data_IF_068435310583
#
_entry.id   IF_068435310583
#
_cell.length_a   1.000
_cell.length_b   1.000
_cell.length_c   1.000
_cell.angle_alpha   90.00
_cell.angle_beta   90.00
_cell.angle_gamma   90.00
#
_symmetry.space_group_name_H-M   'P 1'
#
loop_
_entity.id
_entity.type
_entity.pdbx_description
1 polymer ?
#
# COMPACT_ATOMS: atom_id res chain seq x y z
N UNK A 1 25.44 -19.11 5.51
CA UNK A 1 24.25 -17.61 5.42
C UNK A 1 24.19 -16.94 5.86
N UNK A 2 25.19 -16.51 7.28
CA UNK A 2 24.71 -15.52 8.52
C UNK A 2 26.03 -14.49 7.86
N UNK A 3 27.28 -15.50 7.64
CA UNK A 3 28.48 -14.36 7.02
C UNK A 3 28.25 -13.50 6.14
N UNK A 4 27.50 -13.83 5.04
CA UNK A 4 27.01 -13.01 3.57
C UNK A 4 26.83 -12.15 3.66
N UNK A 5 25.47 -11.78 5.25
CA UNK A 5 24.42 -10.91 5.48
C UNK A 5 25.62 -9.51 6.41
N UNK A 6 26.84 -10.00 6.77
CA UNK A 6 27.39 -9.00 7.42
C UNK A 6 28.22 -7.93 6.74
N UNK A 7 28.82 -8.07 5.31
CA UNK A 7 29.48 -7.31 5.25
C UNK A 7 28.50 -6.67 3.82
N UNK A 8 27.18 -6.98 3.70
CA UNK A 8 26.57 -6.30 2.80
C UNK A 8 25.87 -5.16 3.22
N UNK A 9 25.72 -3.97 2.64
CA UNK A 9 25.54 -2.21 2.92
C UNK A 9 23.98 -2.43 2.56
N UNK A 10 23.03 -1.62 2.90
CA UNK A 10 21.63 -1.54 2.83
C UNK A 10 21.69 -1.33 1.44
N UNK A 11 22.52 -0.70 0.75
CA UNK A 11 22.81 -0.20 -0.94
C UNK A 11 22.67 -1.32 -1.66
N UNK A 12 22.74 -2.62 -1.26
CA UNK A 12 22.99 -4.30 -1.93
C UNK A 12 21.56 -4.68 -2.10
N UNK A 13 20.73 -3.79 -1.26
CA UNK A 13 19.48 -4.76 -1.00
C UNK A 13 18.30 -4.07 -1.35
N UNK A 14 18.51 -2.07 -1.62
CA UNK A 14 17.65 -1.45 -2.08
C UNK A 14 18.69 -0.17 -3.83
N UNK A 15 18.15 -0.19 -4.23
CA UNK A 15 18.42 0.56 -5.03
C UNK A 15 18.41 2.22 -4.65
N UNK A 16 19.15 2.53 -4.14
CA UNK A 16 19.32 3.99 -3.70
C UNK A 16 19.42 5.16 -4.78
N UNK A 17 19.39 4.67 -6.09
CA UNK A 17 19.22 5.75 -7.33
C UNK A 17 17.87 5.96 -8.09
N UNK A 18 17.03 5.03 -7.27
CA UNK A 18 15.43 5.27 -7.15
C UNK A 18 15.60 5.53 -6.21
N UNK A 19 15.57 6.93 -4.80
CA UNK A 19 15.35 7.14 -4.05
C UNK A 19 13.60 6.91 -3.77
N UNK A 20 12.82 6.78 -4.91
CA UNK A 20 11.27 6.50 -4.80
C UNK A 20 11.21 5.15 -4.34
N UNK A 21 11.56 4.21 -3.53
CA UNK A 21 11.49 2.90 -3.60
C UNK A 21 10.38 2.30 -3.18
N UNK A 22 9.49 3.30 -3.21
CA UNK A 22 7.61 3.52 -2.37
C UNK A 22 6.80 4.70 -3.65
N UNK A 23 7.52 4.93 -4.44
CA UNK A 23 6.50 5.59 -5.58
C UNK A 23 5.44 4.48 -6.02
N UNK A 24 5.10 3.41 -6.03
CA UNK A 24 4.59 2.17 -6.67
C UNK A 24 3.44 1.90 -5.62
N UNK A 25 3.59 2.50 -4.08
CA UNK A 25 2.25 2.66 -3.17
C UNK A 25 1.11 3.62 -3.95
N UNK A 26 0.16 2.98 -4.52
CA UNK A 26 -1.15 4.14 -4.40
C UNK A 26 -1.93 3.97 -4.04
N UNK A 27 -2.43 4.70 -3.50
CA UNK A 27 -4.01 5.22 -2.91
C UNK A 27 -4.83 4.34 -3.47
N UNK A 28 -5.61 3.38 -2.82
CA UNK A 28 -6.68 2.67 -3.26
C UNK A 28 -7.85 3.59 -3.54
N UNK A 29 -8.54 3.04 -5.29
CA UNK A 29 -9.68 4.20 -5.52
C UNK A 29 -10.81 3.79 -4.82
N UNK A 30 -11.46 4.96 -4.25
CA UNK A 30 -13.29 4.14 -3.68
C UNK A 30 -14.15 3.62 -4.88
N UNK A 31 -14.98 2.64 -4.44
CA UNK A 31 -15.45 2.61 -5.57
C UNK A 31 -17.19 3.92 -5.46
N UNK A 32 -17.41 3.79 -6.64
CA UNK A 32 -18.84 4.56 -7.27
C UNK A 32 -19.49 3.68 -6.43
N UNK A 33 -20.86 4.76 -6.19
CA UNK A 33 -22.07 4.05 -5.74
C UNK A 33 -22.92 4.19 -7.38
N UNK A 34 -23.34 3.19 -7.84
CA UNK A 34 -24.33 3.11 -9.00
C UNK A 34 -25.35 4.26 -7.86
N UNK A 35 -26.20 4.85 -9.22
CA UNK A 35 -27.21 5.43 -9.30
C UNK A 35 -28.68 4.50 -9.29
N UNK A 36 -28.70 3.20 -9.83
CA UNK A 36 -29.62 1.96 -10.01
C UNK A 36 -29.77 2.02 -8.11
N UNK A 37 -31.65 2.24 -7.63
CA UNK A 37 -31.86 2.02 -6.62
C UNK A 37 -32.15 0.88 -6.62
N UNK A 38 -31.58 -0.28 -6.66
CA UNK A 38 -31.88 -2.06 -7.12
C UNK A 38 -31.20 -2.47 -5.70
N UNK A 39 -31.98 -2.73 -4.75
CA UNK A 39 -31.33 -3.93 -3.94
C UNK A 39 -30.02 -4.82 -4.13
N UNK A 40 -29.81 -5.22 -5.10
CA UNK A 40 -28.39 -5.49 -5.60
C UNK A 40 -27.46 -5.16 -5.65
N UNK A 41 -28.11 -3.72 -6.42
CA UNK A 41 -26.96 -2.77 -6.86
C UNK A 41 -26.02 -2.46 -5.55
N UNK A 42 -27.32 -2.34 -4.00
CA UNK A 42 -26.81 -1.93 -2.86
C UNK A 42 -25.77 -2.59 -2.23
N UNK A 43 -26.04 -4.21 -2.59
CA UNK A 43 -24.94 -5.05 -1.80
C UNK A 43 -24.05 -5.64 -2.53
N UNK A 44 -23.86 -5.32 -4.13
CA UNK A 44 -22.41 -5.09 -5.08
C UNK A 44 -21.72 -3.89 -4.01
N UNK A 45 -22.27 -3.06 -3.50
CA UNK A 45 -22.04 -1.66 -3.54
C UNK A 45 -20.96 -1.96 -1.83
N UNK A 46 -21.75 -2.55 -1.38
CA UNK A 46 -21.23 -2.83 -0.06
C UNK A 46 -20.09 -3.54 0.07
N UNK A 47 -20.22 -5.05 -0.73
CA UNK A 47 -18.91 -5.84 -1.00
C UNK A 47 -17.42 -5.08 -1.54
N UNK A 48 -17.72 -4.23 -2.75
CA UNK A 48 -16.93 -3.56 -3.15
C UNK A 48 -16.18 -2.37 -2.00
N UNK A 49 -17.14 -1.65 -1.05
CA UNK A 49 -16.89 -0.73 -0.35
C UNK A 49 -15.68 -1.60 0.87
N UNK A 50 -16.40 -2.92 1.42
CA UNK A 50 -15.65 -3.76 1.91
C UNK A 50 -14.19 -4.20 2.08
N UNK A 51 -13.98 -4.31 0.51
CA UNK A 51 -13.11 -4.97 0.01
C UNK A 51 -11.76 -3.89 -0.23
N UNK A 52 -12.23 -2.44 -0.43
CA UNK A 52 -11.89 -1.25 -0.81
C UNK A 52 -11.50 -1.18 0.99
N UNK A 53 -11.81 -1.17 1.93
CA UNK A 53 -11.05 -0.37 3.16
C UNK A 53 -10.57 -1.28 3.61
N UNK A 54 -10.13 -3.02 2.98
CA UNK A 54 -9.25 -3.65 4.08
C UNK A 54 -7.76 -3.32 2.76
N UNK A 55 -8.35 -2.57 1.34
CA UNK A 55 -6.53 -2.26 0.67
C UNK A 55 -6.57 -0.98 1.41
N UNK A 56 -7.11 -0.20 2.00
CA UNK A 56 -7.14 1.21 2.13
C UNK A 56 -6.42 1.15 3.70
N UNK A 57 -6.65 0.08 4.75
CA UNK A 57 -6.01 -0.30 5.66
C UNK A 57 -4.77 -1.06 5.70
N UNK A 58 -4.47 -1.44 4.56
CA UNK A 58 -3.09 -2.19 4.58
C UNK A 58 -2.52 -0.86 4.01
N UNK A 59 -2.89 -0.35 2.79
CA UNK A 59 -2.49 1.22 2.57
C UNK A 59 -1.48 1.76 3.11
N UNK A 60 -2.63 2.32 4.39
CA UNK A 60 -2.35 3.51 5.92
C UNK A 60 -1.40 2.76 6.74
N UNK A 61 -1.37 1.44 6.87
CA UNK A 61 0.26 0.45 7.84
C UNK A 61 1.20 0.89 6.85
N UNK A 62 1.70 0.63 5.60
CA UNK A 62 2.62 0.74 4.50
C UNK A 62 3.25 2.42 4.55
N UNK A 63 2.05 3.40 4.17
CA UNK A 63 2.30 4.87 4.28
C UNK A 63 3.39 5.13 5.58
N UNK A 64 2.36 4.97 6.75
CA UNK A 64 2.96 5.18 8.23
C UNK A 64 4.28 4.43 8.11
N UNK A 65 4.45 3.23 7.75
CA UNK A 65 5.88 2.60 7.93
C UNK A 65 6.96 3.60 7.20
N UNK A 66 6.37 3.86 5.97
CA UNK A 66 7.07 4.38 5.01
C UNK A 66 7.96 5.87 5.87
N UNK A 67 6.38 6.61 6.25
CA UNK A 67 7.06 7.77 6.99
C UNK A 67 7.83 7.80 7.49
N UNK A 68 7.85 6.76 8.37
CA UNK A 68 9.18 6.76 9.57
C UNK A 68 10.28 6.69 9.42
N UNK A 69 10.38 5.78 7.95
CA UNK A 69 11.51 5.05 7.35
C UNK A 69 12.50 6.44 7.04
N UNK A 70 11.48 7.07 6.32
CA UNK A 70 12.21 8.62 5.57
C UNK A 70 12.62 10.31 6.75
N UNK A 71 12.10 9.84 7.38
CA UNK A 71 12.22 10.37 8.87
C UNK A 71 13.49 10.20 9.74
N UNK A 72 14.05 8.85 9.46
CA UNK A 72 15.31 7.97 9.62
C UNK A 72 16.62 8.29 9.25
N UNK A 73 16.72 8.75 7.62
CA UNK A 73 17.72 8.29 6.45
C UNK A 73 18.08 9.62 6.13
#
# INVERSE_FOLDING_TARGET
MLEYAKDKKVSDFINLDKPDIFSELEEPLKPECSEEAIAEAKIVYDIKITVWKIKYMKYEKMNEGMTKIQDVI
#
